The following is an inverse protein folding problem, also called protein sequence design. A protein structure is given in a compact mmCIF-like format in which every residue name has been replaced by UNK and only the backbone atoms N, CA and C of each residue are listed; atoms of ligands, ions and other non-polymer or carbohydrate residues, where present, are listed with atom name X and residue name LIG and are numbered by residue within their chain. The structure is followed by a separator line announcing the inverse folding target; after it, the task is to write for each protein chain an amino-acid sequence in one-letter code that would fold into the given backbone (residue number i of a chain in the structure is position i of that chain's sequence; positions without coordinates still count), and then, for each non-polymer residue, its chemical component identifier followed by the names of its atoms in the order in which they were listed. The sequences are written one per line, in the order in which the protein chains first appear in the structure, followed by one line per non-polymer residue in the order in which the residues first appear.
data_IF_079087042807
#
_entry.id   IF_079087042807
#
_cell.length_a   1.000
_cell.length_b   1.000
_cell.length_c   1.000
_cell.angle_alpha   90.00
_cell.angle_beta   90.00
_cell.angle_gamma   90.00
#
_symmetry.space_group_name_H-M   'P 1'
#
loop_
_entity.id
_entity.type
_entity.pdbx_description
1 polymer ?
#
# COMPACT_ATOMS: atom_id res chain seq x y z
N UNK A 1 -20.04 -25.33 0.70
CA UNK A 1 -19.89 -24.56 -0.67
C UNK A 1 -18.79 -23.11 -0.22
N UNK A 2 -19.46 -22.52 1.51
CA UNK A 2 -18.68 -21.20 1.31
C UNK A 2 -17.67 -21.41 1.89
N UNK A 3 -17.09 -22.30 1.98
CA UNK A 3 -14.95 -22.31 2.33
C UNK A 3 -14.68 -21.92 1.26
N UNK A 4 -14.90 -22.71 -0.11
CA UNK A 4 -13.83 -22.31 -1.19
C UNK A 4 -14.71 -20.86 -2.10
N UNK A 5 -15.68 -20.61 -2.00
CA UNK A 5 -16.01 -19.13 -2.71
C UNK A 5 -15.11 -17.94 -1.79
N UNK A 6 -15.32 -18.63 -0.61
CA UNK A 6 -13.68 -17.25 0.69
C UNK A 6 -12.42 -17.53 -0.14
N UNK A 7 -12.00 -18.73 0.21
CA UNK A 7 -10.42 -18.89 -0.45
C UNK A 7 -10.25 -18.58 -2.02
N UNK A 8 -11.08 -18.75 -3.26
CA UNK A 8 -10.90 -17.95 -4.12
C UNK A 8 -11.47 -16.14 -4.56
N UNK A 9 -11.66 -16.05 -3.15
CA UNK A 9 -11.45 -14.47 -3.25
C UNK A 9 -10.53 -13.52 -2.62
N UNK A 10 -9.71 -14.61 -1.61
CA UNK A 10 -8.92 -14.45 -1.11
C UNK A 10 -7.43 -14.71 -2.05
N UNK A 11 -7.32 -15.63 -2.55
CA UNK A 11 -6.30 -15.69 -3.80
C UNK A 11 -6.08 -14.69 -4.46
N UNK A 12 -7.25 -14.40 -5.21
CA UNK A 12 -7.17 -12.84 -5.90
C UNK A 12 -6.90 -11.51 -5.46
N UNK A 13 -7.09 -11.51 -4.14
CA UNK A 13 -6.97 -10.20 -3.38
C UNK A 13 -5.16 -10.42 -3.12
N UNK A 14 -4.72 -11.70 -2.65
CA UNK A 14 -3.32 -11.54 -2.17
C UNK A 14 -2.64 -11.61 -3.97
N UNK A 15 -3.09 -11.65 -4.81
CA UNK A 15 -2.33 -11.31 -6.28
C UNK A 15 -1.85 -10.29 -6.54
N UNK A 16 -3.05 -9.12 -6.11
CA UNK A 16 -3.13 -7.68 -6.60
C UNK A 16 -1.93 -7.09 -5.34
N UNK A 17 -2.24 -7.45 -4.33
CA UNK A 17 -1.47 -7.16 -2.76
C UNK A 17 0.35 -7.46 -3.12
N UNK A 18 0.66 -8.28 -3.99
CA UNK A 18 2.07 -9.19 -4.33
C UNK A 18 2.43 -8.19 -5.47
N UNK A 19 1.52 -8.03 -6.31
CA UNK A 19 1.71 -7.10 -7.66
C UNK A 19 1.98 -5.65 -6.92
N UNK A 20 1.68 -4.86 -6.11
CA UNK A 20 1.86 -3.89 -5.91
C UNK A 20 3.64 -3.70 -5.17
N UNK A 21 3.33 -4.80 -3.81
CA UNK A 21 4.92 -4.70 -3.10
C UNK A 21 5.72 -4.69 -4.44
N UNK A 22 5.87 -5.55 -5.30
CA UNK A 22 6.61 -6.04 -6.23
C UNK A 22 7.02 -5.22 -7.30
N UNK A 23 6.32 -4.19 -7.91
CA UNK A 23 6.33 -2.88 -8.78
C UNK A 23 7.32 -1.98 -7.66
N UNK A 24 6.80 -2.07 -6.21
CA UNK A 24 7.48 -0.89 -5.43
C UNK A 24 8.96 -1.16 -5.59
N UNK A 25 9.40 -3.06 -5.25
CA UNK A 25 10.55 -3.42 -4.86
C UNK A 25 11.40 -3.14 -6.33
N UNK A 26 10.91 -3.41 -7.22
CA UNK A 26 11.60 -2.65 -8.22
C UNK A 26 11.80 -1.51 -8.71
N UNK A 27 11.03 -0.70 -8.16
CA UNK A 27 11.23 1.53 -8.21
C UNK A 27 12.29 1.26 -7.56
N UNK A 28 12.43 1.15 -5.95
CA UNK A 28 13.35 1.28 -5.26
C UNK A 28 14.79 0.66 -5.62
N UNK A 29 14.74 -0.59 -6.31
CA UNK A 29 16.16 -1.41 -6.68
C UNK A 29 16.62 0.38 -7.69
N UNK A 30 15.81 0.31 -8.95
CA UNK A 30 16.48 1.04 -9.58
C UNK A 30 16.83 2.52 -9.47
N UNK A 31 16.18 2.97 -8.39
CA UNK A 31 16.14 4.51 -7.62
C UNK A 31 17.39 3.95 -6.66
N UNK A 32 17.76 3.52 -6.19
CA UNK A 32 18.50 2.80 -5.35
C UNK A 32 18.35 3.44 -3.85
N UNK A 33 16.75 3.27 -3.60
CA UNK A 33 16.28 3.68 -2.73
C UNK A 33 15.20 2.37 -1.82
N UNK A 34 16.65 1.86 -0.88
CA UNK A 34 16.42 0.61 -0.46
C UNK A 34 15.31 0.82 0.73
N UNK A 35 14.78 2.20 1.41
CA UNK A 35 13.59 1.78 1.82
C UNK A 35 12.55 1.99 1.49
N UNK A 36 12.35 2.26 -0.12
CA UNK A 36 10.89 2.41 -0.85
C UNK A 36 11.38 1.00 -1.23
N UNK A 37 12.01 0.56 -1.23
CA UNK A 37 11.99 -1.17 -1.82
C UNK A 37 11.46 -1.89 -0.57
N UNK A 38 12.04 -1.32 0.56
CA UNK A 38 11.62 -2.17 2.15
C UNK A 38 10.02 -2.17 2.32
N UNK A 39 9.68 -0.62 2.35
CA UNK A 39 8.31 -0.42 2.44
C UNK A 39 7.08 -1.47 2.03
N UNK A 40 7.54 -1.06 0.20
CA UNK A 40 6.39 -1.73 -0.26
C UNK A 40 6.77 -3.26 -0.26
N UNK A 41 7.45 -3.67 -0.43
CA UNK A 41 7.40 -5.54 0.48
C UNK A 41 6.96 -5.52 1.17
N UNK A 42 7.42 -4.77 2.52
CA UNK A 42 6.39 -4.81 3.68
C UNK A 42 5.28 -4.73 3.22
N UNK A 43 4.66 -3.83 2.90
CA UNK A 43 3.20 -3.65 2.39
C UNK A 43 2.70 -4.27 1.95
N UNK A 44 3.19 -5.28 0.68
CA UNK A 44 2.52 -6.06 -0.47
C UNK A 44 2.48 -7.61 1.20
N UNK A 45 3.21 -7.86 1.90
CA UNK A 45 3.71 -8.93 2.81
C UNK A 45 2.71 -8.37 3.97
N UNK A 46 2.44 -7.46 4.30
CA UNK A 46 1.19 -7.42 5.66
C UNK A 46 -0.19 -7.43 5.14
N UNK A 47 -0.52 -6.77 3.66
CA UNK A 47 -1.76 -6.71 2.60
C UNK A 47 -2.39 -8.33 2.58
N UNK A 48 -1.13 -8.82 2.64
CA UNK A 48 -1.68 -10.20 2.00
C UNK A 48 -1.58 -11.42 3.20
N UNK A 49 -1.32 -10.95 4.76
CA UNK A 49 -1.69 -11.39 5.52
C UNK A 49 -2.90 -11.04 5.86
N UNK A 50 -3.18 -9.85 6.53
CA UNK A 50 -4.77 -9.19 6.36
C UNK A 50 -5.36 -9.75 5.60
N UNK A 51 -6.01 -9.80 4.16
CA UNK A 51 -6.71 -10.46 2.97
C UNK A 51 -7.06 -12.41 3.26
N UNK A 52 -5.50 -12.90 3.75
CA UNK A 52 -5.73 -14.43 3.97
C UNK A 52 -6.61 -14.45 5.23
N UNK A 53 -5.71 -13.61 6.34
CA UNK A 53 -6.28 -14.07 7.35
C UNK A 53 -7.31 -13.34 8.09
N UNK A 54 -7.64 -12.19 7.46
CA UNK A 54 -9.16 -11.50 8.16
C UNK A 54 -8.74 -10.76 9.37
N UNK A 55 -7.76 -10.69 10.27
CA UNK A 55 -7.17 -10.76 11.55
C UNK A 55 -7.29 -8.93 11.58
N UNK A 56 -8.19 -8.25 12.78
CA UNK A 56 -7.35 -6.92 13.22
C UNK A 56 -6.47 -6.83 13.35
N UNK A 57 -5.14 -7.48 13.68
CA UNK A 57 -4.11 -7.24 14.06
C UNK A 57 -2.64 -7.19 12.71
N UNK A 58 -3.24 -7.72 11.75
CA UNK A 58 -2.72 -7.86 10.26
C UNK A 58 -3.03 -6.62 9.44
N UNK A 59 -4.49 -5.74 10.30
CA UNK A 59 -4.90 -4.55 9.09
C UNK A 59 -3.85 -3.51 10.11
N UNK A 60 -3.76 -3.27 11.39
CA UNK A 60 -2.80 -2.41 11.77
C UNK A 60 -1.39 -2.35 11.30
N UNK A 61 -0.92 -3.62 10.77
CA UNK A 61 0.20 -3.53 10.29
C UNK A 61 0.29 -3.31 9.21
N UNK A 62 -0.64 -4.05 8.30
CA UNK A 62 -0.93 -3.04 6.76
C UNK A 62 -0.75 -1.74 6.90
N UNK A 63 -1.47 -1.06 7.11
CA UNK A 63 -1.94 0.34 7.54
C UNK A 63 -0.74 1.22 8.39
N UNK A 64 0.25 0.60 8.90
CA UNK A 64 1.63 1.17 9.35
C UNK A 64 1.92 1.38 8.26
N UNK A 65 2.51 0.24 7.63
CA UNK A 65 3.39 -0.35 6.45
C UNK A 65 3.08 0.76 5.87
N UNK A 66 1.77 0.91 5.07
CA UNK A 66 0.62 1.98 4.52
C UNK A 66 1.42 3.69 4.46
N UNK A 67 1.56 4.01 5.77
CA UNK A 67 1.42 5.09 6.15
C UNK A 67 2.85 5.19 6.18
N UNK A 68 4.02 4.27 6.49
CA UNK A 68 5.47 5.05 6.29
C UNK A 68 6.01 5.19 5.02
N UNK A 69 5.44 4.06 4.10
CA UNK A 69 5.43 3.73 2.66
C UNK A 69 5.05 5.41 2.09
N UNK A 70 4.31 5.62 2.90
CA UNK A 70 3.22 7.17 1.73
C UNK A 70 4.06 8.13 2.57
N UNK A 71 4.82 7.75 3.93
CA UNK A 71 5.20 9.14 4.46
C UNK A 71 6.73 9.34 3.68
N UNK A 72 7.91 8.30 3.62
CA UNK A 72 8.39 8.20 3.13
C UNK A 72 8.55 8.70 1.50
N UNK A 73 7.53 8.44 0.80
CA UNK A 73 7.06 8.47 -0.72
C UNK A 73 7.20 9.92 -1.05
N UNK A 74 6.49 10.61 0.01
CA UNK A 74 6.16 12.36 -0.19
C UNK A 74 7.84 12.73 0.49
N UNK A 75 7.98 12.81 1.39
CA UNK A 75 9.27 13.19 2.33
C UNK A 75 10.22 13.32 0.54
N UNK A 76 10.53 12.22 0.05
CA UNK A 76 11.47 12.08 -0.29
C UNK A 76 11.59 12.45 -1.82
N UNK A 77 9.80 12.56 -2.42
CA UNK A 77 9.89 12.80 -4.03
C UNK A 77 8.64 14.21 -3.96
N UNK A 78 7.40 13.55 -3.13
CA UNK A 78 6.45 14.36 -3.57
C UNK A 78 6.59 15.50 -3.33
N UNK A 79 7.29 16.28 -1.71
CA UNK A 79 7.32 17.72 -1.61
C UNK A 79 8.50 18.09 -2.63
N UNK A 80 9.07 17.75 -3.39
CA UNK A 80 10.54 18.56 -3.90
C UNK A 80 9.52 18.55 -5.22
N UNK A 81 8.61 18.25 -5.71
CA UNK A 81 7.96 18.75 -7.27
C UNK A 81 7.38 19.96 -7.06
N UNK A 82 6.98 20.70 -8.28
CA UNK A 82 6.38 21.51 -8.55
C UNK A 82 4.36 21.29 -8.10
N UNK A 83 4.05 22.22 -7.78
CA UNK A 83 2.84 21.90 -7.31
C UNK A 83 1.72 22.21 -8.15
N UNK A 84 2.19 21.94 -9.17
CA UNK A 84 1.36 21.66 -10.52
C UNK A 84 1.33 19.72 -10.34
N UNK A 85 2.38 19.38 -10.12
CA UNK A 85 2.34 17.56 -10.33
C UNK A 85 1.70 17.49 -8.63
N UNK A 86 2.23 17.99 -7.21
CA UNK A 86 2.20 17.74 -6.12
C UNK A 86 0.15 17.72 -5.91
N UNK A 87 -0.26 18.70 -6.84
CA UNK A 87 -1.65 18.67 -7.20
C UNK A 87 -2.34 17.40 -7.56
N UNK A 88 -1.66 17.30 -8.47
CA UNK A 88 -1.91 16.08 -9.69
C UNK A 88 -1.61 14.82 -8.94
N UNK A 89 -0.81 14.43 -8.14
CA UNK A 89 -0.75 13.39 -7.45
C UNK A 89 -2.00 13.22 -6.21
N UNK A 90 -1.99 14.45 -5.55
CA UNK A 90 -2.90 13.83 -4.72
C UNK A 90 -4.27 14.06 -4.80
N UNK A 91 -4.76 14.34 -6.12
CA UNK A 91 -5.98 14.66 -6.87
C UNK A 91 -5.88 12.73 -6.88
N UNK A 92 -4.98 12.29 -8.04
CA UNK A 92 -5.09 11.30 -8.83
C UNK A 92 -5.21 10.01 -7.27
N UNK A 93 -4.08 10.04 -6.21
CA UNK A 93 -3.39 8.98 -5.10
C UNK A 93 -5.07 9.46 -4.31
N UNK A 94 -5.13 10.47 -3.55
CA UNK A 94 -5.98 10.97 -2.79
C UNK A 94 -7.73 10.62 -3.04
N UNK A 95 -8.17 11.44 -3.84
CA UNK A 95 -9.30 11.57 -3.94
C UNK A 95 -9.77 10.62 -4.78
N UNK A 96 -9.05 9.95 -6.36
CA UNK A 96 -9.29 9.24 -7.35
C UNK A 96 -9.21 7.76 -6.28
N UNK A 97 -7.94 7.82 -5.85
CA UNK A 97 -7.99 6.31 -5.10
C UNK A 97 -9.15 5.95 -3.88
N UNK A 98 -9.21 7.40 -3.09
CA UNK A 98 -10.14 7.61 -2.56
C UNK A 98 -11.86 7.10 -2.62
N UNK A 99 -12.30 6.99 -3.74
CA UNK A 99 -13.28 7.02 -4.97
C UNK A 99 -13.26 5.29 -4.76
N UNK A 100 -12.32 4.77 -5.27
CA UNK A 100 -12.15 3.50 -5.76
C UNK A 100 -12.50 2.27 -4.06
N UNK A 101 -11.54 2.72 -3.89
CA UNK A 101 -11.94 2.67 -2.01
C UNK A 101 -13.37 2.61 -1.26
N UNK A 102 -13.90 3.58 -1.48
CA UNK A 102 -15.30 3.95 -1.04
C UNK A 102 -16.01 2.81 -2.00
N UNK A 103 -16.13 2.42 -3.25
CA UNK A 103 -16.95 1.97 -3.85
C UNK A 103 -16.70 0.79 -3.73
N UNK A 104 -15.15 0.07 -3.39
CA UNK A 104 -15.23 -1.25 -2.83
C UNK A 104 -15.65 -1.65 -1.42
N UNK A 105 -15.28 -0.53 -0.65
CA UNK A 105 -16.34 -0.71 0.93
C UNK A 105 -17.92 -0.87 0.68
N UNK A 106 -18.51 -0.57 0.17
CA UNK A 106 -19.87 0.24 -0.14
C UNK A 106 -20.25 -1.04 -0.82
N UNK A 107 -19.86 -1.83 -1.61
CA UNK A 107 -20.10 -2.97 -2.28
C UNK A 107 -20.54 -4.56 -1.11
N UNK A 108 -19.42 -4.10 -0.07
CA UNK A 108 -19.29 -5.26 0.74
C UNK A 108 -20.48 -5.55 2.01
N UNK A 109 -21.31 -4.03 2.02
CA UNK A 109 -22.65 -4.14 2.66
C UNK A 109 -23.53 -5.26 2.24
N UNK A 110 -23.63 -6.27 1.41
CA UNK A 110 -24.63 -6.96 0.67
C UNK A 110 -24.17 -8.51 0.93
N UNK A 111 -23.81 -8.49 2.15
CA UNK A 111 -23.34 -9.86 2.59
C UNK A 111 -23.45 -10.95 1.58
N UNK A 112 -22.11 -11.65 1.45
CA UNK A 112 -22.24 -13.65 0.75
C UNK A 112 -22.39 -13.43 -0.62
N UNK A 113 -22.07 -12.84 -1.33
CA UNK A 113 -22.02 -12.60 -2.77
C UNK A 113 -20.71 -11.84 -3.67
N UNK A 114 -20.03 -10.97 -3.11
CA UNK A 114 -19.45 -9.90 -3.67
C UNK A 114 -18.24 -10.03 -4.40
N UNK A 115 -18.14 -10.20 -5.52
CA UNK A 115 -17.07 -10.46 -6.53
C UNK A 115 -16.82 -9.18 -6.32
N UNK A 116 -17.82 -8.42 -6.86
CA UNK A 116 -17.76 -6.68 -6.48
C UNK A 116 -16.60 -6.28 -5.78
N UNK A 117 -16.87 -6.69 -4.41
CA UNK A 117 -15.71 -5.87 -3.44
C UNK A 117 -14.36 -6.51 -3.87
N UNK A 118 -14.25 -7.99 -4.47
CA UNK A 118 -12.81 -8.23 -4.57
C UNK A 118 -12.24 -7.58 -6.11
N UNK A 119 -12.97 -7.49 -6.91
CA UNK A 119 -12.69 -6.97 -8.03
C UNK A 119 -12.19 -5.20 -7.99
N UNK A 120 -13.05 -4.51 -6.94
CA UNK A 120 -12.68 -3.09 -6.94
C UNK A 120 -11.95 -2.88 -5.77
N UNK A 121 -11.40 -3.77 -4.72
CA UNK A 121 -10.54 -3.90 -3.75
C UNK A 121 -8.91 -3.75 -4.93
N UNK A 122 -8.87 -4.84 -5.40
CA UNK A 122 -7.88 -5.37 -6.63
C UNK A 122 -7.75 -4.01 -7.41
N UNK A 123 -8.75 -3.42 -8.15
CA UNK A 123 -8.65 -2.38 -9.45
C UNK A 123 -7.66 -1.21 -7.92
N UNK A 124 -8.37 -0.79 -6.73
CA UNK A 124 -7.44 -0.29 -5.99
C UNK A 124 -6.08 -0.19 -5.48
N UNK A 125 -5.70 -1.73 -5.50
CA UNK A 125 -4.19 -1.95 -5.25
C UNK A 125 -3.60 -1.87 -6.48
N UNK A 126 -4.14 -2.23 -7.71
CA UNK A 126 -3.10 -2.21 -9.16
C UNK A 126 -2.99 -0.67 -9.19
N UNK A 127 -4.19 0.07 -9.01
CA UNK A 127 -4.28 1.72 -9.72
C UNK A 127 -2.89 2.09 -8.94
N UNK A 128 -3.11 2.05 -6.99
CA UNK A 128 -2.38 2.96 -6.46
C UNK A 128 -0.85 2.57 -6.30
N UNK A 129 -0.61 1.12 -6.80
CA UNK A 129 0.43 0.59 -6.99
C UNK A 129 1.75 0.95 -7.95
N UNK A 130 0.59 0.84 -9.22
CA UNK A 130 1.07 1.68 -10.74
C UNK A 130 1.22 3.14 -10.83
N UNK A 131 0.63 3.52 -9.78
CA UNK A 131 0.40 5.31 -9.66
C UNK A 131 1.99 5.48 -8.91
N UNK A 132 2.14 4.89 -7.12
CA UNK A 132 3.14 4.72 -7.01
C UNK A 132 4.83 4.53 -7.57
N UNK A 133 4.57 3.55 -8.55
CA UNK A 133 5.61 3.01 -9.23
C UNK A 133 5.91 4.20 -10.55
N UNK A 134 4.69 4.78 -11.34
CA UNK A 134 4.79 5.50 -12.18
C UNK A 134 5.66 6.97 -11.59
N UNK A 135 4.87 7.84 -10.66
CA UNK A 135 5.60 8.80 -10.27
C UNK A 135 7.42 8.40 -9.37
N UNK A 136 7.40 7.39 -8.85
CA UNK A 136 8.62 7.00 -8.13
C UNK A 136 9.88 6.88 -9.55
N UNK A 137 8.97 6.20 -10.24
CA UNK A 137 10.32 6.15 -11.60
C UNK A 137 10.16 7.57 -12.14
N UNK A 138 9.92 8.40 -12.57
CA UNK A 138 9.87 9.13 -12.94
C UNK A 138 10.20 10.85 -12.34
N UNK A 139 9.96 10.89 -11.33
CA UNK A 139 10.57 11.49 -10.30
C UNK A 139 12.17 11.26 -9.53
N UNK A 140 13.16 12.74 -9.14
CA UNK A 140 13.79 12.34 -8.25
C UNK A 140 13.81 11.69 -7.14
N UNK A 141 14.76 10.72 -6.51
CA UNK A 141 14.58 10.63 -4.91
C UNK A 141 15.89 12.14 -4.34
N UNK A 142 15.17 12.66 -3.18
CA UNK A 142 15.98 13.81 -2.69
C UNK A 142 15.95 13.04 -1.43
N UNK A 143 17.71 12.66 -1.32
CA UNK A 143 18.14 12.21 -0.10
C UNK A 143 18.01 13.52 1.09
N UNK A 144 16.82 12.67 2.51
CA UNK A 144 16.67 13.45 3.44
C UNK A 144 17.65 13.21 4.57
N UNK A 145 17.99 11.48 4.61
CA UNK A 145 19.78 11.17 5.55
C UNK A 145 18.85 11.02 6.48
N UNK A 146 19.53 12.00 7.53
CA UNK A 146 19.13 11.56 9.25
C UNK A 146 17.35 11.23 9.33
N UNK A 147 16.45 12.01 8.66
CA UNK A 147 15.19 11.94 9.00
C UNK A 147 14.55 10.64 8.49
N UNK A 148 15.28 9.63 7.30
CA UNK A 148 14.98 8.44 6.81
C UNK A 148 14.82 7.33 8.03
N UNK A 149 16.19 7.43 8.83
CA UNK A 149 16.40 6.58 9.46
C UNK A 149 16.09 6.65 10.97
N UNK A 150 15.24 8.46 11.24
CA UNK A 150 14.31 8.03 12.32
C UNK A 150 13.39 7.56 12.10
N UNK A 151 13.00 7.72 10.38
CA UNK A 151 11.35 7.58 10.21
C UNK A 151 11.56 6.05 9.92
N UNK A 152 12.18 5.04 9.72
CA UNK A 152 12.20 4.08 9.96
C UNK A 152 12.85 3.25 11.30
N UNK A 153 13.15 3.53 12.21
CA UNK A 153 13.14 3.14 13.41
C UNK A 153 11.69 3.40 14.39
N UNK A 154 10.90 4.49 14.05
CA UNK A 154 9.75 4.71 14.28
C UNK A 154 8.63 3.31 13.63
N UNK A 155 8.94 3.17 12.35
CA UNK A 155 8.25 2.09 11.73
C UNK A 155 8.73 0.73 12.72
N UNK A 156 10.09 0.36 12.78
CA UNK A 156 9.67 -0.67 13.19
C UNK A 156 9.54 -0.92 14.88
N UNK A 157 9.69 0.06 15.14
CA UNK A 157 9.11 0.39 16.85
C UNK A 157 7.30 0.36 17.07
N UNK A 158 6.82 0.98 16.10
CA UNK A 158 5.21 0.40 15.52
C UNK A 158 4.71 -1.07 15.78
N UNK A 159 5.82 -1.51 14.30
CA UNK A 159 5.49 -2.78 14.03
C UNK A 159 5.64 -3.87 15.15
N UNK A 160 7.05 -4.00 16.10
CA UNK A 160 7.28 -4.62 16.84
C UNK A 160 6.04 -4.34 18.67
N UNK A 161 5.50 -3.45 19.03
CA UNK A 161 4.25 -2.71 19.29
C UNK A 161 3.24 -3.57 19.01
N UNK A 162 2.59 -3.60 17.55
CA UNK A 162 1.59 -4.25 16.98
C UNK A 162 1.47 -5.58 17.62
N UNK A 163 2.77 -6.55 17.54
CA UNK A 163 3.21 -7.72 17.43
C UNK A 163 3.10 -8.34 18.98
N UNK A 164 3.47 -7.43 20.29
CA UNK A 164 3.16 -7.81 21.51
C UNK A 164 1.81 -7.24 22.20
N UNK A 165 0.94 -6.06 21.22
CA UNK A 165 -0.55 -6.11 22.08
C UNK A 165 -1.30 -7.41 21.79
N UNK A 166 -1.06 -8.78 22.25
CA UNK A 166 -1.69 -10.09 22.25
C UNK A 166 -2.76 -10.62 23.03
#
# INVERSE_FOLDING_TARGET
MCMHVEKQKASFLLTSAFFYGFLGLICGIEKGDHLYSFYSISLGFYSCLYHYYGELRYFWEDFTCSFFFKLHFFMNYIIWMDWAKILAYFFLSDVLGYIIFYFSVTTWKSKYENYGYAVFHNIWHIYTGVLAFYCGMMEKKVDIGYWDAVYFMIFVGTIMRCKNNK
#
